data_IF_989705753798
#
_entry.id   IF_989705753798
#
_cell.length_a   1.000
_cell.length_b   1.000
_cell.length_c   1.000
_cell.angle_alpha   90.00
_cell.angle_beta   90.00
_cell.angle_gamma   90.00
#
_symmetry.space_group_name_H-M   'P 1'
#
loop_
_entity.id
_entity.type
_entity.pdbx_description
1 polymer ?
#
# COMPACT_ATOMS: atom_id res chain seq x y z
N UNK A 1 3.67 10.54 16.61
CA UNK A 1 2.91 11.05 16.70
C UNK A 1 1.98 9.50 16.59
N UNK A 2 0.89 9.46 17.25
CA UNK A 2 0.03 8.35 17.23
C UNK A 2 -0.78 8.64 15.84
N UNK A 3 -1.40 9.23 15.35
CA UNK A 3 -1.86 9.87 14.11
C UNK A 3 -0.85 8.95 12.88
N UNK A 4 0.32 9.12 12.91
CA UNK A 4 1.37 9.33 12.16
C UNK A 4 1.55 7.02 11.58
N UNK A 5 1.74 6.77 13.21
CA UNK A 5 1.82 5.17 13.60
C UNK A 5 0.72 4.71 13.03
N UNK A 6 -0.96 5.38 13.26
CA UNK A 6 -2.08 4.72 12.47
C UNK A 6 -2.09 4.61 10.99
N UNK A 7 -1.52 5.79 10.33
CA UNK A 7 -1.41 5.85 8.50
C UNK A 7 -0.54 5.17 8.12
N UNK A 8 0.87 4.84 8.99
CA UNK A 8 1.87 4.08 8.62
C UNK A 8 1.08 2.56 8.25
N UNK A 9 0.83 2.42 9.88
CA UNK A 9 0.00 0.94 9.52
C UNK A 9 -1.38 0.42 8.43
N UNK A 10 -2.38 1.61 8.24
CA UNK A 10 -3.31 1.49 6.97
C UNK A 10 -2.60 1.74 5.79
N UNK A 11 -1.48 1.21 5.92
CA UNK A 11 -0.47 1.51 4.23
C UNK A 11 -0.01 0.10 4.28
N UNK A 12 0.43 -0.36 5.17
CA UNK A 12 0.82 -1.92 5.24
C UNK A 12 -0.24 -3.35 5.37
N UNK A 13 -1.68 -2.54 6.53
CA UNK A 13 -2.53 -3.77 6.18
C UNK A 13 -3.39 -3.51 5.01
N UNK A 14 -3.77 -2.19 4.53
CA UNK A 14 -4.65 -2.42 3.16
C UNK A 14 -3.50 -1.67 1.99
N UNK A 15 -2.30 -2.27 1.37
CA UNK A 15 -1.41 -1.54 0.74
C UNK A 15 -2.67 -1.09 -0.84
N UNK A 16 -3.07 -1.49 -1.19
CA UNK A 16 -3.81 -1.21 -2.26
C UNK A 16 -4.81 -0.19 -2.07
N UNK A 17 -5.07 0.61 -0.89
CA UNK A 17 -5.85 1.98 -0.63
C UNK A 17 -5.42 3.10 -1.37
N UNK A 18 -5.73 3.89 -1.85
CA UNK A 18 -5.32 5.06 -2.34
C UNK A 18 -5.48 6.10 -0.89
N UNK A 19 -4.76 7.12 -1.09
CA UNK A 19 -4.52 8.25 -0.14
C UNK A 19 -6.42 8.92 0.47
N UNK A 20 -6.95 8.87 -0.17
CA UNK A 20 -8.61 9.29 0.16
C UNK A 20 -9.66 7.92 0.72
N UNK A 21 -9.01 6.45 0.34
CA UNK A 21 -9.71 5.66 1.11
C UNK A 21 -9.33 5.40 2.19
N UNK A 22 -7.67 5.68 2.47
CA UNK A 22 -7.13 5.39 3.62
C UNK A 22 -7.60 5.96 4.15
N UNK A 23 -7.53 7.40 4.22
CA UNK A 23 -8.29 8.84 4.80
C UNK A 23 -9.77 8.44 5.51
N UNK A 24 -10.34 7.85 4.85
CA UNK A 24 -11.93 7.49 5.32
C UNK A 24 -11.69 6.45 5.94
N UNK A 25 -10.80 5.47 5.88
CA UNK A 25 -10.95 4.48 6.95
C UNK A 25 -10.16 4.62 8.09
N UNK A 26 -9.29 5.50 8.56
CA UNK A 26 -8.91 6.60 9.78
C UNK A 26 -9.93 7.04 10.09
N UNK A 27 -10.28 8.10 9.39
CA UNK A 27 -11.76 8.74 10.40
C UNK A 27 -12.51 7.65 10.95
N UNK A 28 -13.24 6.80 10.14
CA UNK A 28 -14.21 5.94 10.34
C UNK A 28 -13.47 5.11 11.87
N UNK A 29 -12.41 5.15 12.40
CA UNK A 29 -11.62 4.45 13.47
C UNK A 29 -11.03 5.63 14.62
N UNK A 30 -11.94 7.27 14.63
CA UNK A 30 -11.57 8.02 14.73
C UNK A 30 -10.53 9.47 15.06
N UNK A 31 -9.55 8.40 13.80
CA UNK A 31 -8.43 9.30 13.08
C UNK A 31 -8.63 10.51 12.26
N UNK A 32 -8.80 11.80 12.50
CA UNK A 32 -9.17 12.54 11.54
C UNK A 32 -7.92 13.18 11.16
N UNK A 33 -7.36 12.95 10.04
CA UNK A 33 -6.42 13.12 8.69
C UNK A 33 -6.99 13.47 7.47
N UNK A 34 -6.59 14.13 6.74
CA UNK A 34 -6.45 14.74 5.13
C UNK A 34 -5.86 13.90 4.37
N UNK A 35 -5.90 13.46 2.93
CA UNK A 35 -6.00 12.95 2.42
C UNK A 35 -4.14 13.04 1.66
N UNK A 36 -4.08 14.56 2.01
CA UNK A 36 -2.98 15.19 1.88
C UNK A 36 -1.92 14.85 3.00
N UNK A 37 -1.93 14.84 4.24
CA UNK A 37 -1.15 14.17 5.17
C UNK A 37 -1.31 12.92 5.15
N UNK A 38 -1.92 12.09 4.67
CA UNK A 38 -1.37 10.82 4.25
C UNK A 38 -0.67 10.60 3.39
N UNK A 39 -0.48 11.22 2.31
CA UNK A 39 0.56 11.16 1.28
C UNK A 39 1.83 11.49 1.83
N UNK A 40 2.13 12.47 2.48
CA UNK A 40 2.91 13.21 3.22
C UNK A 40 3.38 12.33 4.40
N UNK A 41 2.52 11.43 5.15
CA UNK A 41 3.54 10.83 5.74
C UNK A 41 3.78 10.22 4.70
N UNK A 42 3.24 8.87 4.20
CA UNK A 42 3.79 7.79 3.62
C UNK A 42 5.01 8.63 2.20
N UNK A 43 5.25 9.74 1.83
CA UNK A 43 6.32 9.77 0.65
C UNK A 43 7.40 10.14 2.29
N UNK A 44 7.16 10.18 3.65
CA UNK A 44 8.44 10.30 4.86
C UNK A 44 8.96 9.06 5.11
N UNK A 45 7.72 8.39 4.76
CA UNK A 45 7.85 6.75 5.76
C UNK A 45 8.47 5.44 3.80
N UNK A 46 8.72 5.82 2.85
CA UNK A 46 9.23 5.16 1.56
C UNK A 46 7.41 3.94 1.15
N UNK A 47 6.44 4.99 1.58
CA UNK A 47 5.47 4.32 1.43
C UNK A 47 4.10 4.74 0.47
N UNK A 48 5.18 5.91 -0.52
CA UNK A 48 3.73 6.44 -1.60
C UNK A 48 3.64 5.95 -2.48
N UNK A 49 3.85 4.80 -3.34
CA UNK A 49 3.71 3.85 -4.28
C UNK A 49 3.54 2.15 -3.98
N UNK A 50 2.62 2.17 -4.61
CA UNK A 50 2.04 0.58 -4.25
C UNK A 50 3.21 -0.22 -4.33
N UNK A 51 4.09 -0.25 -5.06
CA UNK A 51 5.30 -1.31 -4.93
C UNK A 51 6.16 -1.14 -3.33
N UNK A 52 6.25 0.30 -3.14
CA UNK A 52 6.70 0.70 -1.84
C UNK A 52 6.06 -0.25 -0.70
N UNK A 53 4.83 0.17 -0.73
CA UNK A 53 3.71 -0.53 0.80
C UNK A 53 3.73 -2.12 -0.15
N UNK A 54 4.16 -2.61 -0.83
CA UNK A 54 4.04 -4.40 -0.84
C UNK A 54 5.07 -4.46 -0.45
N UNK A 55 6.50 -3.90 -0.80
CA UNK A 55 7.84 -4.05 -0.14
C UNK A 55 7.81 -4.04 1.82
N UNK A 56 7.44 -3.28 1.85
CA UNK A 56 7.40 -2.84 3.66
C UNK A 56 6.21 -3.81 4.09
N UNK A 57 5.31 -4.19 3.29
CA UNK A 57 4.36 -5.35 3.89
C UNK A 57 5.26 -6.88 3.36
N UNK A 58 6.10 -7.13 3.03
CA UNK A 58 7.37 -7.69 2.97
C UNK A 58 8.19 -8.26 3.86
N UNK A 59 8.56 -6.99 4.32
CA UNK A 59 9.51 -6.54 5.04
C UNK A 59 8.96 -7.00 6.55
N UNK A 60 7.76 -6.15 6.67
CA UNK A 60 6.93 -6.48 8.09
C UNK A 60 6.59 -8.49 8.28
N UNK A 61 6.22 -8.94 7.32
CA UNK A 61 5.88 -10.77 7.25
C UNK A 61 7.49 -11.19 7.67
N UNK A 62 9.03 -11.00 6.89
CA UNK A 62 9.85 -11.22 7.48
C UNK A 62 10.72 -10.83 8.65
N UNK A 63 10.20 -9.72 9.33
CA UNK A 63 10.64 -9.28 10.92
C UNK A 63 9.68 -10.14 11.79
N UNK A 64 8.45 -11.57 11.33
CA UNK A 64 7.92 -12.05 12.14
C UNK A 64 6.64 -10.94 12.70
N UNK A 65 6.30 -9.29 12.46
CA UNK A 65 5.24 -9.00 12.65
C UNK A 65 3.36 -9.62 12.77
N UNK A 66 3.52 -10.30 11.40
CA UNK A 66 2.28 -11.27 11.42
C UNK A 66 2.52 -12.36 11.25
N UNK A 67 1.82 -13.43 11.57
CA UNK A 67 1.80 -15.22 11.57
C UNK A 67 0.63 -15.00 10.18
N UNK A 68 0.17 -14.36 10.19
CA UNK A 68 -0.75 -14.30 9.16
C UNK A 68 -0.80 -13.23 7.89
N UNK A 69 -0.99 -13.80 6.89
CA UNK A 69 -1.86 -12.48 5.71
C UNK A 69 -3.14 -12.26 6.07
N UNK A 70 -3.41 -10.75 6.03
CA UNK A 70 -4.99 -10.71 5.63
C UNK A 70 -5.53 -11.01 4.35
N UNK A 71 -6.82 -11.06 4.06
CA UNK A 71 -7.05 -11.31 2.80
C UNK A 71 -7.12 -9.65 1.85
N UNK A 72 -6.77 -9.02 2.47
CA UNK A 72 -6.91 -7.68 2.14
C UNK A 72 -5.02 -7.71 1.35
N UNK A 73 -4.67 -8.07 2.02
CA UNK A 73 -2.67 -8.30 1.84
C UNK A 73 -2.94 -9.17 0.62
N UNK A 74 -3.44 -10.40 0.68
CA UNK A 74 -3.58 -11.72 0.00
C UNK A 74 -3.96 -10.65 -1.32
N UNK A 75 -4.89 -10.36 -1.37
CA UNK A 75 -5.49 -9.66 -2.50
C UNK A 75 -4.13 -8.65 -3.29
N UNK A 76 -3.68 -7.84 -2.42
CA UNK A 76 -2.76 -6.82 -2.52
C UNK A 76 -1.27 -8.06 -3.81
N UNK A 77 -1.12 -9.20 -2.80
CA UNK A 77 0.05 -9.33 -3.78
C UNK A 77 -0.17 -10.37 -4.68
N UNK A 78 -1.51 -10.82 -5.10
CA UNK A 78 -2.27 -11.29 -6.46
C UNK A 78 -2.26 -10.10 -7.44
N UNK A 79 -3.23 -8.97 -7.11
CA UNK A 79 -2.98 -7.72 -7.97
C UNK A 79 -1.23 -6.99 -8.71
N UNK A 80 -0.19 -7.22 -7.59
CA UNK A 80 1.19 -7.63 -8.08
C UNK A 80 1.11 -8.36 -9.06
N UNK A 81 1.51 -9.80 -9.22
CA UNK A 81 1.66 -10.65 -9.75
C UNK A 81 0.73 -10.66 -11.41
N UNK A 82 -0.48 -10.13 -11.44
CA UNK A 82 -0.97 -9.18 -12.38
C UNK A 82 -0.53 -8.59 -13.30
N UNK A 83 -0.16 -7.13 -12.56
CA UNK A 83 0.72 -6.12 -12.65
C UNK A 83 2.10 -6.58 -13.91
N UNK A 84 2.55 -7.83 -13.28
CA UNK A 84 3.58 -8.10 -13.93
C UNK A 84 3.71 -8.77 -15.05
N UNK A 85 2.80 -9.65 -14.70
CA UNK A 85 2.13 -10.19 -16.20
C UNK A 85 1.68 -9.57 -17.42
N UNK A 86 0.85 -8.50 -17.24
CA UNK A 86 0.36 -7.48 -17.94
C UNK A 86 1.75 -6.65 -18.52
N UNK A 87 2.80 -6.13 -17.90
CA UNK A 87 3.28 -5.50 -18.06
C UNK A 87 4.74 -6.36 -19.13
N UNK A 88 4.29 -7.37 -19.50
CA UNK A 88 5.25 -8.22 -19.82
C UNK A 88 4.91 -8.86 -21.46
N UNK A 89 3.99 -7.87 -21.76
CA UNK A 89 2.92 -8.85 -23.39
C UNK A 89 2.65 -7.73 -24.36
N UNK A 90 3.35 -6.28 -23.97
CA UNK A 90 3.20 -5.25 -24.70
C UNK A 90 4.89 -4.76 -25.89
N UNK A 91 5.22 -5.69 -26.52
CA UNK A 91 6.20 -5.79 -27.22
C UNK A 91 5.67 -5.06 -28.43
N UNK A 92 4.84 -4.09 -28.25
CA UNK A 92 4.41 -3.74 -29.88
C UNK A 92 5.19 -2.98 -30.24
N UNK A 93 5.98 -3.78 -31.01
CA UNK A 93 7.08 -3.23 -32.31
C UNK A 93 6.28 -1.48 -33.15
N UNK A 94 6.39 -0.26 -32.80
CA UNK A 94 6.30 0.72 -33.61
C UNK A 94 6.97 0.28 -34.93
N UNK A 95 6.71 0.91 -35.86
CA UNK A 95 7.04 0.90 -37.33
C UNK A 95 6.57 2.09 -37.80
N UNK A 96 7.18 3.33 -37.47
CA UNK A 96 7.24 4.42 -38.53
C UNK A 96 5.75 5.69 -38.10
#
# INVERSE_FOLDING_TARGET
MEKEEAVKKMAIDFPAYGQQRACNELKKQGIIVGPATVRSVWVRHDLETFSKRLKALEAFMAQGNSPVLTESQVQALEKRKLEKQVGGEIETEHPG
#
